data_IF_985832199189
#
_entry.id   IF_985832199189
#
_cell.length_a   1.000
_cell.length_b   1.000
_cell.length_c   1.000
_cell.angle_alpha   90.00
_cell.angle_beta   90.00
_cell.angle_gamma   90.00
#
_symmetry.space_group_name_H-M   'P 1'
#
loop_
_entity.id
_entity.type
_entity.pdbx_description
1 polymer ?
#
# COMPACT_ATOMS: atom_id res chain seq x y z
N UNK A 1 5.01 8.63 19.52
CA UNK A 1 4.62 7.74 20.54
C UNK A 1 3.13 7.15 20.55
N UNK A 2 1.84 8.02 20.51
CA UNK A 2 0.49 7.39 20.14
C UNK A 2 0.51 6.55 18.95
N UNK A 3 0.80 6.76 17.88
CA UNK A 3 0.89 5.87 16.95
C UNK A 3 1.68 4.84 16.98
N UNK A 4 2.61 4.65 17.43
CA UNK A 4 3.32 2.95 18.05
C UNK A 4 2.72 2.49 18.94
N UNK A 5 2.19 3.18 19.86
CA UNK A 5 1.22 2.23 20.90
C UNK A 5 0.12 2.10 20.36
N UNK A 6 -0.55 2.98 18.97
CA UNK A 6 -1.54 1.66 18.75
C UNK A 6 -1.22 0.96 17.50
N UNK A 7 -0.23 0.91 17.14
CA UNK A 7 0.48 -0.52 16.04
C UNK A 7 0.51 -1.73 16.77
N UNK A 8 1.36 -1.17 18.01
CA UNK A 8 1.54 -2.13 18.67
C UNK A 8 0.24 -3.26 19.53
N UNK A 9 -0.94 -2.22 20.06
CA UNK A 9 -2.41 -2.82 20.12
C UNK A 9 -3.05 -3.71 19.08
N UNK A 10 -2.93 -3.07 17.91
CA UNK A 10 -3.33 -3.98 16.42
C UNK A 10 -2.44 -4.92 16.48
N UNK A 11 -1.24 -5.60 16.38
CA UNK A 11 -0.54 -6.17 16.19
C UNK A 11 -0.88 -7.46 17.32
N UNK A 12 -1.26 -7.08 18.54
CA UNK A 12 -1.00 -8.04 19.74
C UNK A 12 -2.54 -8.08 19.54
N UNK A 13 -3.57 -7.61 19.19
CA UNK A 13 -5.23 -7.71 19.07
C UNK A 13 -4.55 -9.26 17.35
N UNK A 14 -4.00 -8.53 16.28
CA UNK A 14 -3.79 -9.66 15.53
C UNK A 14 -3.53 -11.20 15.90
N UNK A 15 -2.27 -11.30 16.79
CA UNK A 15 -1.24 -12.22 17.55
C UNK A 15 -2.48 -12.99 18.16
N UNK A 16 -3.71 -12.14 18.83
CA UNK A 16 -4.57 -12.85 19.70
C UNK A 16 -5.70 -14.11 18.79
N UNK A 17 -6.14 -13.12 17.60
CA UNK A 17 -7.13 -13.97 16.78
C UNK A 17 -6.30 -15.19 16.22
N UNK A 18 -5.12 -14.48 15.56
CA UNK A 18 -4.00 -15.99 15.11
C UNK A 18 -3.86 -16.93 15.86
N UNK A 19 -3.89 -16.62 17.04
CA UNK A 19 -3.98 -17.92 18.22
C UNK A 19 -4.81 -18.63 18.61
N UNK A 20 -6.30 -17.61 18.57
CA UNK A 20 -7.50 -18.63 18.52
C UNK A 20 -7.72 -19.44 17.52
N UNK A 21 -7.08 -18.98 16.12
CA UNK A 21 -6.90 -20.32 14.85
C UNK A 21 -5.88 -20.86 14.76
N UNK A 22 -5.21 -21.34 16.09
CA UNK A 22 -4.14 -22.20 16.40
C UNK A 22 -2.47 -21.78 15.26
N UNK A 23 -2.62 -20.58 14.91
CA UNK A 23 -1.49 -19.75 14.24
C UNK A 23 -0.37 -19.53 15.30
N UNK A 24 0.46 -20.54 15.35
CA UNK A 24 1.66 -19.56 16.59
C UNK A 24 2.72 -18.49 15.87
N UNK A 25 3.03 -17.22 16.85
CA UNK A 25 3.34 -16.24 16.56
C UNK A 25 4.50 -16.75 15.22
N UNK A 26 5.27 -17.37 15.42
CA UNK A 26 6.30 -18.02 14.39
C UNK A 26 5.52 -18.18 12.83
N UNK A 27 4.51 -18.13 12.84
CA UNK A 27 3.91 -18.50 11.44
C UNK A 27 3.42 -17.14 11.09
N UNK A 28 3.23 -15.94 11.71
CA UNK A 28 2.85 -14.83 11.49
C UNK A 28 4.08 -14.36 10.45
N UNK A 29 3.55 -13.39 9.35
CA UNK A 29 4.51 -12.64 8.84
C UNK A 29 3.78 -11.27 8.29
N UNK A 30 4.72 -10.57 9.11
CA UNK A 30 4.36 -8.93 9.06
C UNK A 30 5.25 -8.13 8.02
N UNK A 31 4.89 -7.75 6.96
CA UNK A 31 5.91 -6.91 6.16
C UNK A 31 5.86 -5.47 6.56
N UNK A 32 6.44 -4.84 6.83
CA UNK A 32 6.36 -2.90 6.68
C UNK A 32 6.52 -2.58 5.53
N UNK A 33 5.95 -1.87 5.25
CA UNK A 33 6.11 -0.56 4.10
C UNK A 33 6.57 0.72 4.09
N UNK A 34 6.31 1.87 3.23
CA UNK A 34 6.48 3.02 3.19
C UNK A 34 6.99 3.95 4.89
N UNK A 35 5.68 4.01 5.70
CA UNK A 35 5.65 4.89 6.57
C UNK A 35 6.59 4.14 7.77
N UNK A 36 7.02 2.70 8.12
CA UNK A 36 7.54 1.90 8.68
C UNK A 36 9.63 2.50 7.64
N UNK A 37 9.55 2.04 6.91
CA UNK A 37 10.96 2.30 5.73
C UNK A 37 11.56 3.76 7.06
N UNK A 38 10.74 4.53 6.90
CA UNK A 38 11.33 5.89 7.10
C UNK A 38 11.14 6.40 8.47
N UNK A 39 10.35 5.65 9.41
CA UNK A 39 10.68 5.57 10.41
C UNK A 39 12.56 5.70 11.59
N UNK A 40 12.15 6.76 11.83
CA UNK A 40 13.68 6.19 12.40
C UNK A 40 14.05 5.45 13.88
N UNK A 41 12.86 4.76 14.46
CA UNK A 41 12.50 4.57 15.87
C UNK A 41 11.77 3.05 14.99
N UNK A 42 11.77 2.71 13.73
CA UNK A 42 11.04 1.30 13.56
C UNK A 42 11.75 0.13 13.83
N UNK A 43 13.36 0.06 13.50
CA UNK A 43 13.90 -0.69 14.60
C UNK A 43 13.56 -1.32 15.58
N UNK A 44 13.51 -0.20 16.44
CA UNK A 44 13.30 -0.50 17.98
C UNK A 44 12.03 -1.00 18.19
N UNK A 45 11.47 -0.12 17.43
CA UNK A 45 9.86 -1.18 17.75
C UNK A 45 9.86 -2.64 17.39
N UNK A 46 10.23 -2.87 15.89
CA UNK A 46 10.18 -4.31 15.52
C UNK A 46 11.09 -5.22 16.38
N UNK A 47 11.93 -4.77 17.28
CA UNK A 47 12.88 -5.35 18.34
C UNK A 47 12.11 -5.61 19.50
N UNK A 48 11.09 -5.10 19.77
CA UNK A 48 10.04 -4.95 20.71
C UNK A 48 8.92 -5.77 20.40
N UNK A 49 8.41 -6.07 19.33
CA UNK A 49 7.79 -6.64 18.85
C UNK A 49 8.05 -8.09 18.64
N UNK A 50 9.16 -8.05 18.47
CA UNK A 50 10.14 -9.64 18.11
C UNK A 50 10.05 -10.18 19.45
N UNK A 51 10.62 -9.39 20.81
CA UNK A 51 10.43 -9.93 22.30
C UNK A 51 9.68 -10.20 22.76
N UNK A 52 8.10 -9.93 22.52
CA UNK A 52 6.69 -9.31 23.44
C UNK A 52 6.11 -10.50 22.88
N UNK A 53 5.66 -10.48 21.57
CA UNK A 53 4.93 -10.99 20.59
C UNK A 53 5.80 -12.50 19.82
N UNK A 54 7.13 -12.83 19.68
CA UNK A 54 7.20 -14.02 19.17
C UNK A 54 7.14 -13.48 17.56
N UNK A 55 7.03 -12.29 17.18
CA UNK A 55 6.48 -12.16 15.92
C UNK A 55 7.78 -11.42 15.13
N UNK A 56 7.97 -11.78 14.14
CA UNK A 56 9.50 -10.74 13.29
C UNK A 56 8.53 -10.09 12.17
N UNK A 57 9.09 -8.72 12.37
CA UNK A 57 8.45 -7.53 11.44
C UNK A 57 9.54 -7.21 10.32
N UNK A 58 9.64 -7.58 8.97
CA UNK A 58 10.03 -7.03 7.79
C UNK A 58 10.29 -6.22 6.98
N UNK A 59 10.98 -4.73 7.28
CA UNK A 59 10.48 -3.70 6.43
C UNK A 59 10.99 -4.87 5.20
N UNK A 60 10.33 -4.07 3.82
CA UNK A 60 10.40 -4.27 2.73
C UNK A 60 10.51 -3.23 1.98
N UNK A 61 11.24 -3.87 0.74
CA UNK A 61 12.02 -2.18 -0.09
C UNK A 61 10.49 -1.69 -1.13
N UNK A 62 10.43 -1.06 -1.43
CA UNK A 62 9.28 -0.27 -2.40
C UNK A 62 9.07 -1.03 -3.61
N UNK A 63 10.12 -1.65 -4.36
CA UNK A 63 10.25 -2.64 -5.51
C UNK A 63 9.64 -3.55 -4.64
N UNK A 64 10.09 -4.36 -3.60
CA UNK A 64 9.41 -5.89 -3.04
C UNK A 64 7.78 -5.85 -2.86
N UNK A 65 7.53 -4.29 -2.40
CA UNK A 65 6.26 -4.35 -2.00
C UNK A 65 5.46 -3.87 -3.82
N UNK A 66 6.18 -3.00 -4.59
CA UNK A 66 5.43 -3.52 -6.14
C UNK A 66 5.59 -4.71 -6.90
N UNK A 67 6.50 -5.93 -6.08
CA UNK A 67 6.10 -6.74 -6.85
C UNK A 67 4.91 -7.63 -6.39
N UNK A 68 5.07 -7.82 -4.92
CA UNK A 68 3.90 -8.03 -3.90
C UNK A 68 2.67 -7.83 -4.60
N UNK A 69 2.16 -6.68 -4.67
CA UNK A 69 1.11 -5.95 -5.21
C UNK A 69 0.75 -6.32 -6.37
N UNK A 70 1.61 -6.30 -7.42
CA UNK A 70 0.92 -6.89 -8.77
C UNK A 70 1.09 -8.22 -8.77
N UNK A 71 1.13 -9.04 -8.55
CA UNK A 71 1.25 -10.55 -8.45
C UNK A 71 0.09 -10.52 -7.42
N UNK A 72 -0.21 -9.84 -6.43
CA UNK A 72 -1.73 -9.94 -5.33
C UNK A 72 -3.00 -9.75 -6.04
N UNK A 73 -2.55 -8.53 -7.39
CA UNK A 73 -3.75 -8.10 -7.89
C UNK A 73 -4.29 -8.40 -8.97
N UNK A 74 -3.28 -9.51 -9.46
CA UNK A 74 -3.64 -10.26 -10.81
C UNK A 74 -4.47 -11.67 -10.25
N UNK A 75 -4.26 -11.95 -8.82
CA UNK A 75 -4.76 -13.04 -8.47
C UNK A 75 -6.82 -12.77 -8.29
N UNK A 76 -7.35 -14.06 -9.01
CA UNK A 76 -8.98 -13.97 -9.01
C UNK A 76 -9.39 -13.52 -10.43
N UNK A 77 -8.73 -12.01 -10.94
CA UNK A 77 -9.00 -11.68 -11.60
C UNK A 77 -9.03 -12.43 -13.58
N UNK A 78 -9.97 -12.20 -14.08
CA UNK A 78 -9.75 -12.57 -15.62
C UNK A 78 -9.08 -11.46 -16.89
N UNK A 79 -8.51 -11.54 -16.54
CA UNK A 79 -7.42 -10.20 -17.29
C UNK A 79 -7.55 -10.86 -18.79
N UNK A 80 -7.38 -9.92 -20.11
CA UNK A 80 -7.09 -10.23 -21.11
C UNK A 80 -5.71 -10.47 -21.74
N UNK A 81 -5.77 -11.12 -22.35
CA UNK A 81 -4.24 -10.79 -23.04
C UNK A 81 -3.02 -9.60 -22.84
N UNK A 82 -2.02 -9.62 -22.44
CA UNK A 82 -1.09 -8.30 -22.81
C UNK A 82 -0.81 -7.78 -21.75
N UNK A 83 0.20 -6.98 -21.67
CA UNK A 83 0.73 -5.43 -20.78
C UNK A 83 -0.82 -5.18 -19.41
N UNK A 84 -0.62 -5.56 -18.43
CA UNK A 84 -1.29 -5.10 -17.49
C UNK A 84 -0.66 -3.91 -16.70
N UNK A 85 -1.14 -2.55 -16.23
CA UNK A 85 -0.67 -1.55 -15.77
C UNK A 85 -1.41 -2.03 -14.02
N UNK A 86 -0.38 -2.28 -13.45
CA UNK A 86 -1.31 -2.24 -11.46
C UNK A 86 -0.31 -0.72 -10.92
N UNK A 87 -1.37 -0.15 -10.37
CA UNK A 87 -0.99 1.14 -9.94
C UNK A 87 -1.66 0.13 -8.08
N UNK A 88 -0.68 0.77 -7.05
CA UNK A 88 -1.19 0.74 -5.59
C UNK A 88 -0.95 2.05 -4.92
N UNK A 89 -2.33 2.33 -4.45
CA UNK A 89 -2.44 3.33 -4.36
C UNK A 89 -2.63 3.46 -2.69
N UNK A 90 -1.43 3.30 -2.45
CA UNK A 90 -1.53 3.63 -0.55
C UNK A 90 -1.49 4.94 0.06
N UNK A 91 -1.57 4.91 1.51
CA UNK A 91 -1.52 6.35 2.14
C UNK A 91 0.30 7.00 2.28
N UNK A 92 1.29 6.56 2.12
CA UNK A 92 2.24 6.41 2.45
C UNK A 92 3.48 6.82 0.78
N UNK A 93 3.05 5.34 -0.30
CA UNK A 93 3.68 5.56 -1.17
C UNK A 93 2.72 5.23 -2.40
N UNK A 94 3.19 5.46 -3.63
CA UNK A 94 2.22 4.92 -5.20
C UNK A 94 3.12 4.07 -5.90
N UNK A 95 2.82 2.40 -5.58
CA UNK A 95 3.65 1.54 -6.64
C UNK A 95 2.89 1.48 -8.33
N UNK A 96 4.04 1.59 -9.36
CA UNK A 96 2.91 1.72 -10.57
C UNK A 96 4.06 0.37 -11.05
N UNK A 97 3.51 -0.59 -11.77
CA UNK A 97 3.84 -1.83 -12.10
C UNK A 97 2.89 -2.02 -13.59
N UNK A 98 4.12 -2.76 -14.71
CA UNK A 98 4.05 -3.21 -15.62
C UNK A 98 4.25 -4.36 -16.33
N UNK A 99 3.24 -5.80 -15.93
CA UNK A 99 3.77 -6.73 -16.89
C UNK A 99 3.10 -7.48 -17.51
N UNK A 100 2.92 -8.73 -17.49
CA UNK A 100 2.23 -9.73 -18.14
C UNK A 100 2.20 -11.07 -17.80
N UNK A 101 1.18 -11.84 -17.08
CA UNK A 101 1.05 -12.75 -16.42
C UNK A 101 2.31 -12.48 -15.42
N UNK A 102 2.87 -13.56 -14.69
CA UNK A 102 3.93 -12.81 -13.85
C UNK A 102 5.43 -12.42 -14.41
N UNK A 103 5.50 -12.49 -15.03
CA UNK A 103 6.56 -11.79 -15.79
C UNK A 103 6.41 -9.84 -15.35
N UNK A 104 7.10 -9.37 -14.92
CA UNK A 104 7.23 -7.47 -14.74
C UNK A 104 7.62 -6.92 -15.79
N UNK A 105 8.05 -6.43 -16.46
CA UNK A 105 8.83 -5.57 -17.18
C UNK A 105 8.73 -3.98 -16.24
N UNK A 106 8.09 -3.49 -15.78
CA UNK A 106 8.95 -2.35 -15.44
C UNK A 106 7.91 -2.08 -13.78
N UNK A 107 8.81 -1.53 -13.14
CA UNK A 107 8.16 -1.30 -11.33
C UNK A 107 8.69 -0.07 -10.78
N UNK A 108 8.03 0.73 -10.54
CA UNK A 108 8.91 1.97 -9.36
C UNK A 108 7.84 1.82 -8.38
N UNK A 109 8.31 2.60 -7.44
CA UNK A 109 7.64 3.18 -6.12
C UNK A 109 7.97 4.56 -6.11
N UNK A 110 6.96 5.50 -5.64
CA UNK A 110 6.95 6.91 -5.50
C UNK A 110 6.54 7.25 -4.65
N UNK A 111 7.05 7.79 -3.78
CA UNK A 111 7.22 9.03 -2.47
C UNK A 111 5.66 9.37 -2.20
N UNK A 112 4.75 8.99 -2.80
CA UNK A 112 3.76 10.05 -2.44
C UNK A 112 2.41 9.17 -2.61
N UNK A 113 1.66 9.90 -1.82
CA UNK A 113 0.37 8.81 -1.65
C UNK A 113 -0.83 9.73 -0.63
N UNK A 114 -2.17 9.08 -0.41
CA UNK A 114 -3.33 9.69 -0.27
C UNK A 114 -2.47 10.60 1.68
N UNK A 115 -2.52 9.72 2.64
CA UNK A 115 -1.87 10.55 3.73
C UNK A 115 -0.55 11.30 3.35
N UNK A 116 0.35 10.97 2.86
CA UNK A 116 1.68 12.01 2.67
C UNK A 116 0.98 13.29 1.62
N UNK A 117 0.50 13.64 0.95
CA UNK A 117 -0.06 14.33 0.07
C UNK A 117 -0.81 15.14 0.88
N UNK A 118 -1.89 14.42 2.05
CA UNK A 118 -2.41 15.49 2.77
C UNK A 118 -2.06 16.19 3.78
N UNK A 119 -0.98 15.46 4.77
CA UNK A 119 0.21 15.87 5.75
C UNK A 119 0.82 17.18 4.89
N UNK A 120 1.67 16.48 3.68
CA UNK A 120 2.42 17.64 3.35
C UNK A 120 1.45 19.01 2.96
N UNK A 121 0.71 18.65 2.13
CA UNK A 121 -0.06 20.36 2.01
C UNK A 121 -1.16 21.04 2.55
N UNK A 122 -1.52 20.31 3.79
CA UNK A 122 -2.53 20.71 4.77
C UNK A 122 -3.94 20.64 4.37
N UNK A 123 -4.06 19.32 3.22
CA UNK A 123 -5.57 19.04 2.39
C UNK A 123 -6.77 18.61 3.47
N UNK A 124 -6.32 18.43 4.83
CA UNK A 124 -7.66 18.45 5.74
C UNK A 124 -8.01 19.31 6.56
N UNK A 125 -7.48 20.48 6.53
CA UNK A 125 -7.69 21.73 7.02
C UNK A 125 -8.46 22.53 5.86
N UNK A 126 -7.94 22.95 5.16
CA UNK A 126 -8.72 23.39 3.46
C UNK A 126 -8.22 22.76 2.36
N UNK A 127 -8.91 23.48 1.79
CA UNK A 127 -8.00 23.04 -0.50
C UNK A 127 -7.18 24.33 -1.00
N UNK A 128 -6.53 24.93 0.11
CA UNK A 128 -5.49 26.12 -0.27
C UNK A 128 -3.97 25.00 -0.61
N UNK A 129 -4.02 23.70 -0.11
CA UNK A 129 -2.99 23.34 -0.73
C UNK A 129 -2.87 22.84 -2.34
N UNK A 130 -4.08 22.45 -2.53
CA UNK A 130 -4.42 21.86 -3.64
C UNK A 130 -3.69 21.92 -4.64
N UNK A 131 -3.41 23.32 -5.28
CA UNK A 131 -2.59 23.55 -6.40
C UNK A 131 -1.71 22.96 -6.13
N UNK A 132 -0.85 23.04 -4.90
CA UNK A 132 1.10 22.65 -4.52
C UNK A 132 0.69 20.93 -4.94
N UNK A 133 -0.21 20.21 -4.35
CA UNK A 133 -0.21 18.75 -4.40
C UNK A 133 -0.36 18.47 -5.85
N UNK A 134 -1.16 19.10 -6.50
CA UNK A 134 -1.53 18.53 -8.18
C UNK A 134 0.22 19.11 -8.57
N UNK A 135 0.73 20.27 -8.67
CA UNK A 135 2.19 20.45 -9.11
C UNK A 135 2.85 19.15 -8.79
N UNK A 136 3.29 18.91 -7.45
CA UNK A 136 4.13 17.84 -7.07
C UNK A 136 3.58 16.84 -7.69
N UNK A 137 2.36 16.29 -7.91
CA UNK A 137 2.20 15.06 -8.45
C UNK A 137 2.43 15.20 -9.51
N UNK A 138 2.17 15.88 -10.77
CA UNK A 138 2.66 16.18 -12.06
C UNK A 138 4.39 16.15 -12.34
N UNK A 139 5.20 16.39 -11.47
CA UNK A 139 6.33 16.40 -11.67
C UNK A 139 6.45 14.98 -11.60
N UNK A 140 6.20 14.39 -10.46
CA UNK A 140 6.48 12.91 -9.93
C UNK A 140 6.17 11.99 -10.82
N UNK A 141 5.22 12.17 -11.49
CA UNK A 141 4.61 11.60 -12.68
C UNK A 141 5.15 11.59 -13.71
N UNK A 142 5.69 13.24 -14.43
CA UNK A 142 6.48 13.48 -15.67
C UNK A 142 7.54 12.19 -15.75
N UNK A 143 8.32 11.90 -14.76
CA UNK A 143 9.71 11.09 -14.52
C UNK A 143 8.78 9.35 -15.17
N UNK A 144 8.07 9.11 -14.85
CA UNK A 144 7.77 7.80 -14.98
C UNK A 144 7.14 7.49 -16.32
N UNK A 145 8.29 6.90 -17.42
CA UNK A 145 7.71 6.45 -18.55
C UNK A 145 7.43 5.00 -18.59
N UNK A 146 6.49 4.62 -19.08
CA UNK A 146 5.84 3.33 -19.34
C UNK A 146 6.53 2.89 -20.27
N UNK A 147 7.34 1.34 -20.35
CA UNK A 147 7.93 0.77 -21.58
C UNK A 147 6.53 -0.11 -22.74
N UNK A 148 5.50 -0.06 -22.68
CA UNK A 148 4.81 -0.43 -22.97
C UNK A 148 3.31 0.41 -22.99
N UNK A 149 2.50 0.09 -23.53
CA UNK A 149 1.05 1.16 -23.62
C UNK A 149 -0.05 -0.56 -23.25
N UNK A 150 -0.37 -0.27 -21.96
CA UNK A 150 -1.09 -1.67 -21.34
C UNK A 150 -2.16 -1.55 -21.92
N UNK A 151 -2.78 -2.81 -22.00
CA UNK A 151 -4.45 -3.01 -22.51
C UNK A 151 -5.27 -2.89 -21.40
N UNK A 152 -4.75 -3.39 -20.03
CA UNK A 152 -5.87 -3.12 -18.75
C UNK A 152 -5.00 -2.35 -17.76
N UNK A 153 -5.85 -1.70 -17.08
CA UNK A 153 -5.41 -1.38 -15.51
C UNK A 153 -6.22 -1.70 -14.58
N UNK A 154 -5.22 -2.19 -13.26
CA UNK A 154 -5.95 -2.42 -12.14
C UNK A 154 -5.74 -1.42 -11.02
N UNK A 155 -6.25 -1.15 -10.52
CA UNK A 155 -5.97 -0.20 -9.23
C UNK A 155 -6.67 -0.74 -7.64
N UNK A 156 -5.34 -0.16 -6.71
CA UNK A 156 -5.65 -1.37 -5.97
C UNK A 156 -5.49 -0.76 -4.95
N UNK A 157 -5.70 -1.05 -3.47
CA UNK A 157 -5.60 -0.14 -2.07
C UNK A 157 -6.62 0.61 -1.59
N UNK A 158 -6.63 1.14 -0.63
CA UNK A 158 -7.63 2.15 0.15
C UNK A 158 -8.34 3.18 -0.48
N UNK A 159 -7.39 4.02 -1.56
CA UNK A 159 -8.05 5.17 -2.09
C UNK A 159 -8.72 4.59 -3.07
N UNK A 160 -8.11 4.01 -3.55
CA UNK A 160 -8.59 3.12 -4.66
C UNK A 160 -10.06 2.88 -4.97
N UNK A 161 -10.23 1.90 -3.60
CA UNK A 161 -11.58 1.19 -3.59
C UNK A 161 -12.54 1.76 -2.68
N UNK A 162 -12.32 3.36 -2.47
CA UNK A 162 -13.11 4.15 -1.51
C UNK A 162 -13.42 4.96 -2.66
N UNK A 163 -12.79 5.05 -4.16
CA UNK A 163 -13.04 5.55 -4.73
C UNK A 163 -13.96 5.18 -5.92
N UNK A 164 -13.81 3.64 -6.15
CA UNK A 164 -15.17 3.06 -6.94
C UNK A 164 -16.12 2.72 -5.91
N UNK A 165 -16.48 2.46 -4.52
CA UNK A 165 -17.47 2.50 -3.97
C UNK A 165 -18.28 3.84 -3.34
N UNK A 166 -17.82 5.03 -4.17
CA UNK A 166 -18.56 6.06 -4.00
C UNK A 166 -18.73 6.55 -5.73
N UNK A 167 -18.11 5.96 -6.29
CA UNK A 167 -18.79 6.14 -7.94
C UNK A 167 -20.33 5.20 -7.97
N UNK A 168 -19.88 3.96 -6.99
CA UNK A 168 -21.24 2.92 -7.39
C UNK A 168 -22.05 3.18 -6.57
N UNK A 169 -22.20 4.23 -5.65
CA UNK A 169 -23.49 5.16 -4.27
C UNK A 169 -23.12 4.16 -3.60
N UNK A 170 -22.30 3.27 -3.19
CA UNK A 170 -22.06 2.80 -1.51
C UNK A 170 -21.87 3.64 -0.44
N UNK A 171 -23.07 3.44 0.35
CA UNK A 171 -23.12 4.36 1.57
C UNK A 171 -22.25 3.26 2.57
N UNK A 172 -21.73 1.89 2.40
CA UNK A 172 -20.92 1.17 3.14
C UNK A 172 -20.01 0.47 2.08
N UNK A 173 -19.00 0.11 2.59
CA UNK A 173 -17.88 -0.97 2.02
C UNK A 173 -18.50 -2.48 1.60
N UNK A 174 -18.75 -2.76 0.19
CA UNK A 174 -19.06 -3.98 -0.06
C UNK A 174 -17.47 -4.68 -0.75
N UNK A 175 -16.66 -5.38 -0.55
CA UNK A 175 -15.75 -5.69 -1.09
C UNK A 175 -15.95 -6.65 -2.76
N UNK A 176 -17.53 -7.34 -2.58
CA UNK A 176 -17.45 -7.52 -3.75
C UNK A 176 -17.93 -6.79 -4.76
N UNK A 177 -18.19 -5.55 -4.38
CA UNK A 177 -18.82 -4.40 -5.65
C UNK A 177 -17.89 -3.66 -5.79
N UNK A 178 -16.37 -3.83 -5.37
CA UNK A 178 -15.46 -2.81 -5.67
C UNK A 178 -14.43 -3.82 -5.82
#
# INVERSE_FOLDING_TARGET
>A
PARMAHAEQVLRHYAQVAGSHGIPPQQIRICATSGARRASNAPQFFDQMKRELGIKIQSISGEEEAQLSYLGALRGLELEEGPVLVIDLGGGSTEIIIGQGELISYRTSLEVGAVRLTEAFGLDQDSSGLPGALSHLQDLLAAVVLPAKPRQAVVVAGTATTLAAMDAGLSTYQGKAV
#
